data_IF_703546693912
#
_entry.id   IF_703546693912
#
_cell.length_a   1.000
_cell.length_b   1.000
_cell.length_c   1.000
_cell.angle_alpha   90.00
_cell.angle_beta   90.00
_cell.angle_gamma   90.00
#
_symmetry.space_group_name_H-M   'P 1'
#
loop_
_entity.id
_entity.type
_entity.pdbx_description
1 polymer ?
#
# COMPACT_ATOMS: atom_id res chain seq x y z
N UNK A 1 -5.51 -7.03 1.34
CA UNK A 1 -5.04 -6.61 1.30
C UNK A 1 -4.91 -7.43 -0.50
N UNK A 2 -5.34 -7.60 -0.92
CA UNK A 2 -5.55 -8.31 -2.21
C UNK A 2 -4.50 -8.08 -3.25
N UNK A 3 -4.13 -9.54 -3.57
CA UNK A 3 -3.02 -9.09 -5.09
C UNK A 3 -3.75 -9.75 -5.92
N UNK A 4 -3.73 -8.86 -7.33
CA UNK A 4 -4.13 -8.56 -8.10
C UNK A 4 -3.31 -9.53 -9.75
N UNK A 5 -3.68 -10.25 -10.24
CA UNK A 5 -3.44 -10.33 -11.35
C UNK A 5 -3.68 -10.72 -12.04
N UNK A 6 -3.91 -10.31 -13.34
CA UNK A 6 -5.50 -10.32 -14.11
C UNK A 6 -5.55 -12.11 -15.06
N UNK A 7 -6.64 -12.59 -14.72
CA UNK A 7 -6.71 -14.13 -15.03
C UNK A 7 -7.33 -13.22 -16.85
N UNK A 8 -6.60 -14.07 -17.47
CA UNK A 8 -7.44 -14.13 -19.16
C UNK A 8 -8.47 -14.95 -18.90
N UNK A 9 -9.27 -14.91 -19.36
CA UNK A 9 -10.88 -15.87 -19.79
C UNK A 9 -10.39 -17.28 -20.48
N UNK A 10 -11.15 -18.53 -20.17
CA UNK A 10 -10.86 -18.99 -20.11
C UNK A 10 -10.94 -20.07 -21.28
N UNK A 11 -10.24 -19.00 -22.44
CA UNK A 11 -10.40 -20.44 -23.54
C UNK A 11 -8.58 -20.18 -23.69
N UNK A 12 -8.29 -21.23 -23.76
CA UNK A 12 -6.89 -21.61 -23.72
C UNK A 12 -5.49 -20.69 -23.92
N UNK A 13 -4.55 -20.91 -22.50
CA UNK A 13 -3.99 -21.59 -22.88
C UNK A 13 -2.88 -21.32 -21.00
N UNK A 14 -1.79 -22.42 -21.22
CA UNK A 14 -1.03 -22.17 -19.82
C UNK A 14 -0.11 -21.20 -20.12
N UNK A 15 0.25 -20.23 -21.19
CA UNK A 15 1.31 -19.95 -21.53
C UNK A 15 1.43 -18.47 -21.60
N UNK A 16 0.54 -17.58 -20.68
CA UNK A 16 1.20 -16.66 -20.17
C UNK A 16 2.04 -16.58 -19.33
N UNK A 17 3.26 -15.50 -20.29
CA UNK A 17 4.43 -15.29 -19.91
C UNK A 17 5.23 -15.42 -18.83
N UNK A 18 4.16 -14.73 -17.08
CA UNK A 18 4.58 -14.82 -16.17
C UNK A 18 3.74 -15.38 -15.37
N UNK A 19 2.83 -16.77 -15.86
CA UNK A 19 1.98 -17.38 -15.19
C UNK A 19 2.85 -18.46 -14.40
N UNK A 20 4.07 -18.95 -14.80
CA UNK A 20 4.89 -19.87 -14.19
C UNK A 20 5.54 -18.84 -12.95
N UNK A 21 6.20 -17.99 -13.42
CA UNK A 21 6.37 -17.11 -11.84
C UNK A 21 5.09 -16.75 -10.96
N UNK A 22 4.07 -16.47 -11.46
CA UNK A 22 2.83 -16.04 -10.18
C UNK A 22 2.66 -17.13 -9.79
N UNK A 23 2.25 -18.59 -10.70
CA UNK A 23 1.95 -19.89 -9.89
C UNK A 23 2.71 -20.15 -8.84
N UNK A 24 4.22 -20.14 -9.01
CA UNK A 24 5.44 -20.42 -7.94
C UNK A 24 5.03 -19.69 -6.75
N UNK A 25 4.84 -18.26 -6.82
CA UNK A 25 5.33 -17.37 -5.63
C UNK A 25 4.16 -17.76 -4.81
N UNK A 26 2.38 -17.57 -5.84
CA UNK A 26 1.22 -17.57 -5.28
C UNK A 26 1.07 -19.05 -4.18
N UNK A 27 1.85 -20.02 -5.11
CA UNK A 27 1.72 -21.24 -4.17
C UNK A 27 2.61 -21.52 -2.88
N UNK A 28 3.79 -20.68 -2.40
CA UNK A 28 4.81 -20.82 -1.65
C UNK A 28 3.79 -19.48 -0.45
N UNK A 29 3.11 -18.48 -1.00
CA UNK A 29 2.66 -17.74 0.34
C UNK A 29 1.18 -18.53 0.08
N UNK A 30 0.52 -19.34 0.01
CA UNK A 30 -1.01 -19.79 0.34
C UNK A 30 -0.24 -21.10 1.16
N UNK A 31 0.41 -21.71 1.01
CA UNK A 31 1.02 -23.21 1.79
C UNK A 31 1.48 -22.45 3.43
N UNK A 32 2.28 -21.10 2.93
CA UNK A 32 2.81 -20.37 4.07
C UNK A 32 1.60 -19.81 5.04
N UNK A 33 0.99 -19.79 4.62
CA UNK A 33 -0.66 -19.09 4.78
C UNK A 33 -0.90 -19.55 5.85
N UNK A 34 -0.64 -21.76 6.27
CA UNK A 34 -1.39 -22.39 6.84
C UNK A 34 -3.08 -22.51 6.68
N UNK A 35 -3.33 -23.06 7.20
CA UNK A 35 -5.21 -23.73 7.13
C UNK A 35 -6.02 -22.55 6.94
N UNK A 36 -7.51 -22.31 5.68
CA UNK A 36 -8.06 -21.50 6.39
C UNK A 36 -9.07 -21.82 7.74
N UNK A 37 -9.50 -21.06 8.27
CA UNK A 37 -10.29 -21.31 9.55
C UNK A 37 -11.60 -22.59 9.30
N UNK A 38 -11.68 -22.58 8.18
CA UNK A 38 -13.09 -23.57 7.84
C UNK A 38 -12.14 -25.11 8.05
N UNK A 39 -11.14 -25.30 7.39
CA UNK A 39 -10.85 -26.74 7.19
C UNK A 39 -10.53 -27.41 8.72
N UNK A 40 -10.94 -28.02 9.38
CA UNK A 40 -11.24 -28.78 10.69
C UNK A 40 -10.38 -30.29 10.14
N UNK A 41 -11.55 -31.03 9.25
CA UNK A 41 -11.04 -32.18 9.32
C UNK A 41 -9.79 -33.02 8.23
N UNK A 42 -9.61 -34.09 8.11
CA UNK A 42 -8.97 -33.87 6.37
C UNK A 42 -9.62 -34.29 5.38
N UNK A 43 -10.83 -34.49 5.14
CA UNK A 43 -11.58 -34.23 4.46
C UNK A 43 -11.60 -32.81 3.70
N UNK A 44 -11.86 -31.97 4.81
CA UNK A 44 -11.55 -30.39 4.28
C UNK A 44 -10.04 -30.26 3.86
N UNK A 45 -9.26 -30.58 4.30
CA UNK A 45 -7.92 -30.52 3.68
C UNK A 45 -7.78 -31.01 2.35
N UNK A 46 -8.37 -32.41 1.62
CA UNK A 46 -8.27 -32.79 0.58
C UNK A 46 -8.82 -31.94 0.04
N UNK A 47 -10.15 -31.38 0.56
CA UNK A 47 -11.06 -30.73 -0.50
C UNK A 47 -10.96 -29.11 -0.95
N UNK A 48 -10.12 -28.48 0.11
CA UNK A 48 -8.98 -27.40 0.17
C UNK A 48 -8.27 -27.46 -1.39
N UNK A 49 -7.00 -28.63 -1.01
CA UNK A 49 -6.70 -28.53 -2.29
C UNK A 49 -6.88 -28.89 -3.62
N UNK A 50 -7.96 -29.45 -3.60
CA UNK A 50 -8.60 -29.88 -5.21
C UNK A 50 -9.52 -28.92 -5.36
N UNK A 51 -9.89 -27.80 -4.72
CA UNK A 51 -10.69 -26.87 -5.30
C UNK A 51 -9.97 -25.78 -5.48
N UNK A 52 -8.47 -25.23 -4.48
CA UNK A 52 -7.01 -24.51 -5.18
C UNK A 52 -6.94 -25.34 -6.46
N UNK A 53 -6.73 -26.87 -6.60
CA UNK A 53 -6.17 -27.04 -8.11
C UNK A 53 -7.59 -26.53 -8.84
N UNK A 54 -8.60 -26.66 -9.12
CA UNK A 54 -9.45 -26.39 -10.24
C UNK A 54 -9.61 -25.50 -10.57
N UNK A 55 -9.54 -24.74 -9.58
CA UNK A 55 -9.96 -22.80 -9.67
C UNK A 55 -8.57 -22.10 -9.97
N UNK A 56 -7.12 -22.42 -9.51
CA UNK A 56 -6.14 -21.85 -9.59
C UNK A 56 -4.88 -22.82 -10.91
N UNK A 57 -5.29 -23.80 -10.84
CA UNK A 57 -4.86 -25.01 -11.67
C UNK A 57 -3.34 -24.94 -10.90
N UNK A 58 -3.63 -24.74 -9.69
CA UNK A 58 -1.96 -24.60 -8.69
C UNK A 58 -2.20 -26.37 -7.69
N UNK A 59 -1.65 -26.99 -8.34
CA UNK A 59 -1.19 -28.29 -7.12
C UNK A 59 -0.71 -27.63 -5.32
N UNK A 60 -0.79 -27.67 -4.64
CA UNK A 60 -0.84 -27.45 -3.51
C UNK A 60 0.02 -28.71 -2.76
N UNK A 61 1.30 -28.56 -1.55
CA UNK A 61 1.50 -29.26 -1.00
C UNK A 61 0.95 -29.44 0.18
N UNK A 62 0.09 -30.88 0.51
CA UNK A 62 -0.38 -30.96 2.06
C UNK A 62 0.59 -30.72 3.26
N UNK A 63 1.78 -31.57 2.81
CA UNK A 63 2.89 -31.41 4.08
C UNK A 63 3.56 -29.99 4.68
N UNK A 64 3.67 -28.84 3.10
CA UNK A 64 3.73 -27.39 3.40
C UNK A 64 3.09 -26.47 3.86
N UNK A 65 1.57 -27.14 3.86
CA UNK A 65 0.63 -26.14 4.29
C UNK A 65 0.68 -26.02 6.27
N UNK A 66 1.70 -24.87 5.98
CA UNK A 66 1.69 -24.18 7.64
C UNK A 66 2.12 -22.91 7.66
N UNK A 67 1.73 -22.36 9.19
CA UNK A 67 1.80 -21.14 8.96
C UNK A 67 3.33 -20.52 9.17
N UNK A 68 3.92 -20.00 8.16
CA UNK A 68 4.99 -19.43 8.12
C UNK A 68 5.46 -18.03 7.46
N UNK A 69 5.19 -17.09 8.53
CA UNK A 69 5.23 -15.46 8.69
C UNK A 69 6.21 -14.72 7.71
N UNK A 70 7.57 -15.64 7.61
CA UNK A 70 8.58 -14.87 6.97
C UNK A 70 8.45 -15.30 5.24
N UNK A 71 8.24 -16.68 5.54
CA UNK A 71 8.08 -17.60 3.34
C UNK A 71 7.27 -16.86 3.21
N UNK A 72 5.96 -16.61 3.97
CA UNK A 72 4.94 -15.89 3.26
C UNK A 72 4.81 -14.08 2.80
N UNK A 73 5.86 -13.92 3.74
CA UNK A 73 6.05 -12.24 3.46
C UNK A 73 7.10 -12.06 2.07
N UNK A 74 8.19 -13.29 2.19
CA UNK A 74 9.14 -12.97 1.12
C UNK A 74 8.32 -13.46 -0.49
N UNK A 75 7.50 -14.34 -0.33
CA UNK A 75 6.30 -14.77 -1.48
C UNK A 75 5.72 -13.82 -1.79
N UNK A 76 4.87 -13.22 -0.74
CA UNK A 76 4.26 -11.76 -1.06
C UNK A 76 5.25 -11.01 -1.54
N UNK A 77 6.25 -10.50 -0.68
CA UNK A 77 7.38 -9.60 -1.55
C UNK A 77 7.71 -9.94 -2.86
N UNK A 78 7.72 -11.09 -3.51
CA UNK A 78 8.41 -11.16 -4.58
C UNK A 78 7.22 -10.93 -6.14
N UNK A 79 6.28 -11.44 -5.68
CA UNK A 79 4.66 -11.07 -6.15
C UNK A 79 4.18 -9.34 -6.03
N UNK A 80 4.63 -8.53 -5.73
CA UNK A 80 4.48 -6.89 -5.55
C UNK A 80 5.60 -6.72 -6.21
N UNK A 81 6.74 -6.63 -5.67
CA UNK A 81 7.82 -6.36 -6.27
C UNK A 81 7.76 -6.70 -8.00
N UNK A 82 7.51 -7.84 -8.37
CA UNK A 82 7.43 -8.05 -9.98
C UNK A 82 6.65 -7.26 -11.10
N UNK A 83 5.64 -6.80 -10.30
CA UNK A 83 5.29 -5.44 -11.25
C UNK A 83 5.27 -3.78 -10.87
N UNK A 84 5.85 -3.66 -9.83
CA UNK A 84 6.94 -2.44 -9.77
C UNK A 84 7.83 -2.17 -10.58
N UNK A 85 8.34 -3.45 -10.81
CA UNK A 85 9.90 -3.63 -11.30
C UNK A 85 9.47 -2.59 -12.63
N UNK A 86 8.25 -3.00 -13.76
CA UNK A 86 8.04 -2.55 -14.87
C UNK A 86 7.67 -0.94 -14.94
N UNK A 87 7.33 -0.48 -13.56
CA UNK A 87 7.04 0.95 -13.51
C UNK A 87 8.50 1.50 -12.52
N UNK A 88 9.36 0.95 -12.65
CA UNK A 88 10.51 1.58 -12.03
C UNK A 88 11.03 2.52 -12.87
N UNK A 89 11.09 4.25 -12.02
CA UNK A 89 12.13 5.34 -12.50
C UNK A 89 13.29 4.53 -12.83
N UNK A 90 14.28 4.41 -14.28
CA UNK A 90 15.09 4.57 -14.50
C UNK A 90 16.41 5.61 -14.16
N UNK A 91 15.75 6.68 -14.13
CA UNK A 91 17.28 7.24 -13.86
C UNK A 91 17.17 7.79 -12.29
N UNK A 92 17.91 7.05 -11.29
CA UNK A 92 18.10 6.98 -10.30
C UNK A 92 19.63 8.16 -9.64
N UNK A 93 19.31 9.10 -8.95
CA UNK A 93 20.45 9.55 -8.04
C UNK A 93 21.51 8.38 -7.79
N UNK A 94 22.60 8.50 -8.35
CA UNK A 94 23.74 7.03 -7.58
C UNK A 94 24.63 7.84 -6.85
N UNK A 95 25.79 7.09 -6.21
CA UNK A 95 26.46 7.47 -5.01
C UNK A 95 27.27 6.87 -5.31
N UNK A 96 28.68 7.64 -5.74
CA UNK A 96 29.97 6.92 -5.56
C UNK A 96 30.88 7.54 -4.87
N UNK A 97 32.03 6.89 -4.40
CA UNK A 97 33.10 7.55 -3.88
C UNK A 97 34.20 7.28 -4.39
N UNK A 98 35.39 7.89 -4.38
CA UNK A 98 36.59 8.16 -5.43
C UNK A 98 37.70 8.48 -4.35
N UNK A 99 38.61 7.77 -4.24
CA UNK A 99 40.16 7.88 -3.54
C UNK A 99 40.76 8.17 -4.76
N UNK A 100 40.54 7.80 -6.28
CA UNK A 100 41.77 8.41 -6.91
C UNK A 100 41.11 9.26 -8.33
N UNK A 101 42.05 10.88 -7.84
CA UNK A 101 42.23 11.88 -8.84
C UNK A 101 41.24 11.76 -10.45
N UNK A 102 42.00 10.84 -10.78
CA UNK A 102 41.84 10.13 -12.37
C UNK A 102 39.97 9.75 -12.81
N UNK A 103 39.32 8.70 -11.81
CA UNK A 103 38.10 8.40 -11.46
C UNK A 103 37.08 9.33 -11.39
N UNK A 104 37.84 10.00 -10.29
CA UNK A 104 36.78 11.14 -9.92
C UNK A 104 36.55 12.54 -11.44
N UNK A 105 37.90 13.15 -11.70
CA UNK A 105 37.73 13.81 -12.90
C UNK A 105 36.85 12.97 -14.07
N UNK A 106 37.30 12.11 -14.24
CA UNK A 106 36.33 11.05 -15.51
C UNK A 106 35.17 11.34 -15.08
N UNK A 107 34.47 10.97 -14.21
CA UNK A 107 32.96 11.01 -13.71
C UNK A 107 32.60 12.19 -14.03
N UNK A 108 33.06 13.69 -13.33
CA UNK A 108 32.70 14.93 -13.83
C UNK A 108 32.55 15.47 -15.01
N UNK A 109 33.99 15.14 -15.53
CA UNK A 109 34.26 15.32 -16.92
C UNK A 109 33.10 14.80 -17.81
N UNK A 110 32.37 13.89 -17.50
CA UNK A 110 31.39 12.89 -18.48
C UNK A 110 30.24 13.88 -18.20
N UNK A 111 29.98 14.26 -19.89
CA UNK A 111 28.84 15.27 -20.21
C UNK A 111 27.41 14.77 -20.22
N UNK A 112 27.08 13.20 -20.20
CA UNK A 112 26.34 12.33 -19.96
C UNK A 112 25.66 12.46 -18.75
N UNK A 113 26.47 12.91 -17.50
CA UNK A 113 26.63 12.97 -16.05
C UNK A 113 26.12 14.28 -15.45
N UNK A 114 24.92 14.61 -14.67
CA UNK A 114 24.37 15.45 -13.97
C UNK A 114 24.79 15.38 -12.46
N UNK A 115 26.25 16.27 -11.94
CA UNK A 115 26.64 16.06 -10.96
C UNK A 115 25.92 16.99 -9.91
N UNK A 116 25.04 16.32 -8.43
CA UNK A 116 24.24 16.85 -8.02
C UNK A 116 24.80 17.76 -6.89
N UNK A 117 25.71 16.61 -6.46
CA UNK A 117 26.65 16.93 -4.94
C UNK A 117 28.17 16.49 -4.47
N UNK A 118 28.92 17.28 -4.59
CA UNK A 118 30.52 17.07 -4.31
C UNK A 118 30.74 16.90 -2.71
N UNK A 119 31.49 15.80 -1.83
CA UNK A 119 31.66 16.26 -0.62
C UNK A 119 32.93 15.68 -0.10
N UNK A 120 34.07 16.37 0.02
CA UNK A 120 34.63 15.27 0.60
C UNK A 120 34.42 15.11 2.42
N UNK A 121 34.89 13.82 1.93
CA UNK A 121 34.43 12.60 3.55
C UNK A 121 35.67 12.37 3.95
N UNK A 122 37.03 12.42 3.65
CA UNK A 122 38.10 12.38 3.88
C UNK A 122 38.92 13.14 3.83
N UNK A 123 40.35 13.55 4.15
CA UNK A 123 41.58 13.93 3.20
C UNK A 123 41.65 13.35 1.99
N UNK A 124 41.49 12.39 1.79
CA UNK A 124 41.94 11.22 0.43
C UNK A 124 40.70 10.52 0.15
N UNK A 125 39.72 11.11 0.33
CA UNK A 125 38.12 10.64 -0.07
C UNK A 125 37.07 11.57 -0.46
N UNK A 126 36.38 11.41 -1.94
CA UNK A 126 35.48 12.44 -1.98
C UNK A 126 34.16 11.79 -2.78
N UNK A 127 32.97 11.89 -2.17
CA UNK A 127 31.65 11.59 -2.33
C UNK A 127 30.70 12.38 -2.84
N UNK A 128 30.46 11.58 -4.53
CA UNK A 128 30.00 11.95 -5.63
C UNK A 128 28.19 11.70 -5.81
N UNK A 129 27.44 12.09 -5.51
CA UNK A 129 26.25 12.17 -6.06
C UNK A 129 25.38 12.81 -7.43
N UNK A 130 25.49 11.68 -8.24
CA UNK A 130 25.26 11.85 -9.93
C UNK A 130 23.72 11.35 -10.36
N UNK A 131 23.17 11.99 -11.64
CA UNK A 131 22.57 11.02 -12.33
C UNK A 131 22.35 11.20 -13.85
N UNK A 132 22.18 10.71 -14.32
CA UNK A 132 22.23 10.48 -15.81
C UNK A 132 21.70 11.84 -16.41
N UNK A 133 21.93 13.32 -17.47
CA UNK A 133 21.30 14.24 -18.27
C UNK A 133 20.11 13.51 -18.93
N UNK A 134 18.42 13.67 -19.31
CA UNK A 134 17.59 12.98 -19.36
C UNK A 134 17.61 12.12 -21.02
N UNK A 135 18.64 12.85 -21.41
CA UNK A 135 18.81 12.84 -23.23
C UNK A 135 19.38 11.53 -23.42
N UNK A 136 20.70 10.95 -21.90
CA UNK A 136 21.53 10.08 -21.97
C UNK A 136 21.09 8.76 -21.16
N UNK A 137 19.77 8.60 -20.89
CA UNK A 137 19.25 7.72 -19.60
C UNK A 137 18.82 6.47 -20.67
N UNK A 138 19.87 5.18 -20.00
CA UNK A 138 19.39 4.24 -20.96
C UNK A 138 18.11 3.53 -20.62
N UNK A 139 17.34 2.71 -21.16
CA UNK A 139 15.69 2.21 -21.73
C UNK A 139 16.34 1.04 -20.82
N UNK A 140 16.01 0.44 -19.92
CA UNK A 140 16.08 -0.82 -18.55
C UNK A 140 15.30 -1.90 -19.61
N UNK A 141 15.85 -2.96 -20.15
CA UNK A 141 14.99 -3.80 -20.65
C UNK A 141 14.17 -4.41 -20.07
N UNK A 142 13.95 -4.61 -18.74
CA UNK A 142 12.96 -5.24 -17.55
C UNK A 142 12.27 -3.72 -17.10
N UNK A 143 12.35 -3.22 -17.74
CA UNK A 143 10.54 -1.90 -17.24
C UNK A 143 9.64 -1.97 -18.55
N UNK A 144 9.00 -1.83 -18.50
CA UNK A 144 7.64 -1.44 -19.56
C UNK A 144 6.59 -1.15 -19.11
N UNK A 145 6.70 0.60 -18.88
CA UNK A 145 5.60 0.99 -18.14
C UNK A 145 4.43 1.15 -19.22
N UNK A 146 4.04 0.55 -19.99
CA UNK A 146 3.07 -0.06 -20.56
C UNK A 146 2.08 -1.38 -19.49
N UNK A 147 2.85 -2.24 -19.92
CA UNK A 147 2.93 -3.23 -18.55
C UNK A 147 2.00 -3.08 -17.21
N UNK A 148 2.72 -1.68 -16.75
CA UNK A 148 2.62 -1.46 -15.29
C UNK A 148 1.22 -0.58 -15.25
N UNK A 149 0.98 0.56 -16.42
CA UNK A 149 -0.11 1.10 -16.94
C UNK A 149 -1.61 0.21 -17.32
N UNK A 150 -1.51 -0.94 -17.44
CA UNK A 150 -2.19 -1.87 -17.96
C UNK A 150 -2.63 -2.54 -16.53
N UNK A 151 -1.59 -2.78 -15.50
CA UNK A 151 -1.65 -3.99 -14.55
C UNK A 151 -2.62 -3.03 -13.25
N UNK A 152 -2.05 -1.62 -12.87
CA UNK A 152 -2.36 -0.73 -12.19
C UNK A 152 -4.02 -0.10 -12.83
N UNK A 153 -4.19 -0.44 -14.03
CA UNK A 153 -5.61 0.54 -14.58
C UNK A 153 -6.62 -0.84 -14.23
N UNK A 154 -6.50 -2.25 -14.38
CA UNK A 154 -7.07 -3.49 -13.69
C UNK A 154 -7.29 -3.54 -12.87
N UNK A 155 -6.53 -3.14 -11.63
CA UNK A 155 -6.85 -3.24 -10.51
C UNK A 155 -7.78 -1.91 -10.08
N UNK A 156 -7.86 -0.89 -11.11
CA UNK A 156 -8.64 0.33 -10.32
C UNK A 156 -10.06 0.00 -10.94
N UNK A 157 -10.19 -0.93 -12.16
CA UNK A 157 -11.71 -1.55 -12.94
C UNK A 157 -11.87 -2.30 -11.83
N UNK A 158 -11.40 -3.28 -11.36
CA UNK A 158 -11.63 -4.34 -10.38
C UNK A 158 -12.11 -3.71 -9.09
N UNK A 159 -11.22 -2.56 -8.08
CA UNK A 159 -11.84 -2.32 -7.29
C UNK A 159 -13.40 -0.94 -7.52
N UNK A 160 -13.12 -0.41 -8.80
CA UNK A 160 -14.25 0.04 -9.11
C UNK A 160 -15.84 -0.97 -9.33
N UNK A 161 -15.65 -1.79 -9.81
CA UNK A 161 -16.38 -3.04 -9.86
C UNK A 161 -17.44 -3.46 -8.43
N UNK A 162 -16.70 -2.97 -7.71
CA UNK A 162 -17.28 -3.29 -6.18
C UNK A 162 -17.29 -2.04 -5.95
N UNK A 163 -17.45 -0.73 -5.89
CA UNK A 163 -17.92 0.14 -5.34
C UNK A 163 -18.65 0.42 -6.22
N UNK A 164 -18.89 0.24 -7.70
CA UNK A 164 -20.09 0.36 -8.25
C UNK A 164 -21.17 0.37 -7.53
N UNK A 165 -21.44 -1.41 -6.96
CA UNK A 165 -22.07 -2.21 -6.32
C UNK A 165 -22.25 -1.64 -4.81
N UNK A 166 -21.35 -0.95 -4.19
CA UNK A 166 -21.52 -0.68 -2.58
C UNK A 166 -21.94 1.10 -2.80
N UNK A 167 -21.93 1.83 -3.98
CA UNK A 167 -22.39 3.04 -3.96
C UNK A 167 -22.04 3.70 -2.91
N UNK A 168 -23.43 4.17 -2.00
CA UNK A 168 -23.61 5.31 -0.98
C UNK A 168 -22.88 4.63 0.43
N UNK A 169 -22.68 3.68 0.51
CA UNK A 169 -22.36 2.51 1.65
C UNK A 169 -20.72 2.38 1.90
N UNK A 170 -20.08 3.27 1.00
CA UNK A 170 -18.44 3.26 1.04
C UNK A 170 -18.04 4.68 1.79
N UNK A 171 -17.31 4.14 2.65
CA UNK A 171 -17.41 5.38 3.59
C UNK A 171 -15.29 5.47 2.92
N UNK A 172 -14.65 4.54 3.00
CA UNK A 172 -13.00 4.71 2.19
C UNK A 172 -12.68 3.41 1.38
N UNK A 173 -11.53 4.28 0.52
CA UNK A 173 -11.03 3.04 -0.16
C UNK A 173 -9.63 3.35 -0.43
N UNK A 174 -8.88 2.55 -0.70
CA UNK A 174 -7.69 2.65 -0.85
C UNK A 174 -6.78 1.71 -2.03
N UNK A 175 -6.60 1.56 -3.26
CA UNK A 175 -5.96 0.58 -3.83
C UNK A 175 -6.57 -0.83 -4.00
N UNK A 176 -6.42 -1.58 -2.82
CA UNK A 176 -7.48 -3.01 -2.90
C UNK A 176 -7.95 -3.29 -1.65
N UNK A 177 -8.21 -2.34 -1.01
CA UNK A 177 -9.60 -2.19 0.28
C UNK A 177 -10.31 -1.27 0.22
N UNK A 178 -11.40 -1.84 0.64
CA UNK A 178 -12.88 -0.91 1.11
C UNK A 178 -13.15 -1.37 2.29
N UNK A 179 -13.63 0.03 3.12
CA UNK A 179 -14.66 -0.10 4.18
C UNK A 179 -15.86 0.98 3.91
N UNK A 180 -17.32 0.41 3.84
CA UNK A 180 -18.39 0.39 3.58
C UNK A 180 -18.94 -0.19 5.13
N UNK A 181 -20.41 0.82 4.77
CA UNK A 181 -21.71 0.57 5.49
C UNK A 181 -22.34 -0.85 5.16
N UNK A 182 -23.31 -1.53 6.53
CA UNK A 182 -23.85 -2.65 6.41
C UNK A 182 -24.83 -2.13 7.05
N UNK A 183 -26.00 -1.96 6.49
CA UNK A 183 -27.39 -1.64 6.73
C UNK A 183 -28.50 -2.86 6.65
N UNK A 184 -29.82 -3.44 7.62
CA UNK A 184 -30.08 -4.14 7.27
C UNK A 184 -31.33 -3.95 6.26
N UNK A 185 -31.14 -4.93 5.30
CA UNK A 185 -31.91 -4.81 4.30
C UNK A 185 -31.14 -4.77 3.06
N UNK A 186 -30.18 -4.51 3.04
CA UNK A 186 -29.13 -4.58 1.88
C UNK A 186 -28.24 -5.86 1.02
N UNK A 187 -28.64 -5.91 -0.22
CA UNK A 187 -28.82 -6.59 -0.92
C UNK A 187 -27.35 -7.26 -1.69
N UNK A 188 -26.42 -6.29 -1.20
CA UNK A 188 -25.12 -6.72 -2.00
C UNK A 188 -24.41 -6.97 -0.90
N UNK A 189 -23.64 -7.63 -0.91
CA UNK A 189 -22.12 -7.74 0.19
C UNK A 189 -21.23 -8.13 -0.77
N UNK A 190 -19.51 -7.80 -0.79
CA UNK A 190 -18.62 -8.18 -1.41
C UNK A 190 -18.23 -9.68 -1.01
N UNK A 191 -18.23 -10.44 -1.64
CA UNK A 191 -17.89 -11.76 -1.20
C UNK A 191 -17.00 -12.11 -1.21
N UNK A 192 -16.19 -12.66 -0.32
CA UNK A 192 -15.00 -12.95 0.59
C UNK A 192 -14.61 -14.61 -0.19
N UNK A 193 -13.19 -14.70 -0.28
CA UNK A 193 -12.69 -16.12 -1.09
C UNK A 193 -11.04 -16.42 -0.35
N UNK A 194 -10.58 -17.16 -0.47
CA UNK A 194 -9.39 -17.71 -0.70
C UNK A 194 -8.50 -17.56 -1.78
N UNK A 195 -8.93 -17.25 -2.47
CA UNK A 195 -8.33 -17.46 -3.91
C UNK A 195 -7.47 -15.75 -4.39
N UNK A 196 -7.08 -15.98 -5.52
CA UNK A 196 -6.05 -15.10 -6.16
C UNK A 196 -7.23 -13.94 -7.07
N UNK A 197 -7.28 -12.69 -6.25
CA UNK A 197 -7.85 -12.00 -6.77
C UNK A 197 -9.54 -11.44 -5.81
N UNK A 198 -9.35 -12.64 -4.79
CA UNK A 198 -10.63 -12.47 -4.05
C UNK A 198 -10.76 -11.43 -2.91
N UNK A 199 -11.73 -10.78 -2.42
CA UNK A 199 -11.68 -10.02 -1.09
C UNK A 199 -11.72 -10.83 0.17
N UNK A 200 -10.63 -10.29 0.81
CA UNK A 200 -10.00 -10.62 2.19
C UNK A 200 -11.28 -10.36 3.49
N UNK A 201 -11.59 -10.54 4.36
CA UNK A 201 -12.33 -9.87 5.54
C UNK A 201 -11.20 -9.84 6.06
N UNK A 202 -10.49 -8.55 6.57
CA UNK A 202 -9.70 -8.16 7.06
C UNK A 202 -9.93 -7.97 8.61
N UNK A 203 -10.84 -7.84 9.02
CA UNK A 203 -11.48 -8.09 10.51
C UNK A 203 -12.48 -8.88 11.07
N UNK A 204 -11.46 -10.33 10.60
CA UNK A 204 -12.76 -11.70 10.68
C UNK A 204 -13.41 -11.55 12.03
N UNK A 205 -14.79 -11.69 12.33
CA UNK A 205 -15.09 -11.70 13.87
C UNK A 205 -15.34 -10.60 14.67
N UNK A 206 -14.94 -9.44 14.01
CA UNK A 206 -15.22 -8.02 14.85
C UNK A 206 -15.76 -7.03 14.06
N UNK A 207 -16.52 -6.34 14.01
CA UNK A 207 -17.74 -5.53 13.45
C UNK A 207 -17.00 -3.58 13.69
N UNK A 208 -16.78 -3.08 12.78
CA UNK A 208 -16.57 -1.77 13.07
C UNK A 208 -17.44 -0.87 13.36
N UNK A 209 -17.38 0.23 14.78
CA UNK A 209 -18.63 0.66 15.11
C UNK A 209 -18.26 2.25 14.79
N UNK A 210 -17.38 2.50 14.46
CA UNK A 210 -16.64 4.11 14.61
C UNK A 210 -15.88 4.22 13.74
N UNK A 211 -16.03 5.40 12.52
CA UNK A 211 -15.03 5.25 11.83
C UNK A 211 -15.06 6.80 11.35
N UNK A 212 -13.53 7.17 11.43
CA UNK A 212 -13.58 8.83 11.22
C UNK A 212 -12.25 8.66 9.99
N UNK A 213 -12.73 9.23 9.31
CA UNK A 213 -12.08 9.88 8.06
C UNK A 213 -11.79 10.94 7.90
N UNK A 214 -10.18 11.57 7.92
CA UNK A 214 -9.56 12.58 7.99
C UNK A 214 -8.72 13.33 6.26
N UNK A 215 -8.72 11.93 5.73
CA UNK A 215 -8.41 12.53 4.56
C UNK A 215 -7.41 11.05 3.81
N UNK A 216 -7.09 11.19 2.64
CA UNK A 216 -6.62 10.03 2.35
C UNK A 216 -5.41 9.27 3.19
N UNK A 217 -5.25 8.33 3.56
CA UNK A 217 -4.41 7.42 4.56
C UNK A 217 -4.33 8.04 5.68
N UNK A 218 -5.77 8.63 6.23
CA UNK A 218 -5.70 9.20 7.38
C UNK A 218 -6.93 9.02 8.16
N UNK A 219 -7.00 7.92 8.82
CA UNK A 219 -8.23 7.29 9.29
C UNK A 219 -7.99 7.02 10.44
N UNK A 220 -8.94 6.60 11.35
CA UNK A 220 -9.34 5.64 12.72
C UNK A 220 -10.17 4.85 12.81
N UNK A 221 -10.22 4.20 12.85
CA UNK A 221 -11.27 2.36 13.43
C UNK A 221 -11.49 2.29 14.25
N UNK A 222 -12.43 2.25 15.13
CA UNK A 222 -12.71 1.53 15.92
C UNK A 222 -13.85 0.32 15.96
N UNK A 223 -13.32 -0.90 16.67
CA UNK A 223 -14.10 -2.12 15.79
C UNK A 223 -14.36 -3.18 17.34
N UNK A 224 -15.21 -3.77 17.39
CA UNK A 224 -15.78 -4.61 18.43
C UNK A 224 -15.56 -5.77 18.21
N UNK A 225 -14.91 -7.13 18.87
CA UNK A 225 -15.28 -8.32 18.49
C UNK A 225 -16.19 -8.96 19.19
N UNK A 226 -16.63 -9.95 18.74
CA UNK A 226 -17.56 -11.12 19.24
C UNK A 226 -17.55 -10.87 21.08
N UNK A 227 -16.05 -10.90 21.25
CA UNK A 227 -15.85 -10.98 22.85
C UNK A 227 -16.07 -9.96 23.43
N UNK A 228 -16.80 -8.49 22.69
CA UNK A 228 -17.20 -7.49 23.22
C UNK A 228 -15.88 -6.61 23.89
N UNK A 229 -14.64 -7.02 23.19
CA UNK A 229 -13.53 -6.40 23.14
C UNK A 229 -13.54 -5.47 22.26
N UNK A 230 -12.84 -3.84 22.60
CA UNK A 230 -12.77 -2.76 21.67
C UNK A 230 -11.05 -2.71 21.32
N UNK A 231 -10.92 -2.49 20.05
CA UNK A 231 -9.51 -2.00 19.33
C UNK A 231 -10.12 -1.08 18.67
N UNK A 232 -9.01 -0.25 18.73
CA UNK A 232 -8.99 1.24 18.09
C UNK A 232 -7.28 0.93 17.03
N UNK A 233 -7.48 1.17 16.13
CA UNK A 233 -6.57 1.19 15.12
C UNK A 233 -6.52 3.14 14.35
N UNK A 234 -5.38 3.42 14.54
CA UNK A 234 -5.20 4.71 14.03
C UNK A 234 -4.37 4.83 12.83
N UNK A 235 -4.70 5.10 11.81
CA UNK A 235 -3.88 5.63 10.34
C UNK A 235 -3.61 7.17 10.05
N UNK A 236 -2.31 7.00 10.18
CA UNK A 236 -1.74 8.24 9.77
C UNK A 236 -0.66 8.63 9.26
N UNK A 237 -0.78 8.92 7.71
CA UNK A 237 0.54 9.15 6.70
C UNK A 237 1.41 10.34 7.13
N UNK A 238 2.71 10.09 6.89
CA UNK A 238 3.81 11.41 7.09
C UNK A 238 4.41 11.58 9.09
N UNK A 239 3.85 10.96 9.44
CA UNK A 239 3.65 10.94 11.09
C UNK A 239 4.36 9.39 11.75
N UNK A 240 5.31 9.69 11.92
CA UNK A 240 5.95 8.39 13.56
C UNK A 240 4.99 9.05 14.65
N UNK A 241 4.20 8.20 14.57
CA UNK A 241 3.42 7.81 16.19
C UNK A 241 3.90 7.68 16.80
N UNK A 242 5.01 9.00 17.73
CA UNK A 242 5.58 8.23 18.73
C UNK A 242 4.56 9.19 20.37
N UNK A 243 4.61 8.63 20.84
CA UNK A 243 4.59 9.32 22.13
C UNK A 243 3.73 10.18 22.85
N UNK A 244 4.53 11.33 21.88
CA UNK A 244 4.30 12.80 21.76
C UNK A 244 3.18 13.06 20.84
N UNK A 245 3.36 12.38 19.79
CA UNK A 245 2.42 12.16 18.29
C UNK A 245 1.11 11.95 18.78
N UNK A 246 0.92 10.59 19.65
CA UNK A 246 -0.04 10.18 19.69
C UNK A 246 -0.50 10.38 21.16
N UNK A 247 -0.40 11.57 22.22
CA UNK A 247 -0.87 12.65 22.81
C UNK A 247 -1.71 13.33 22.34
N UNK A 248 -1.45 13.73 21.69
CA UNK A 248 -2.17 15.20 20.70
C UNK A 248 -3.08 14.38 19.04
N UNK A 249 -2.59 13.87 18.84
CA UNK A 249 -3.46 12.94 17.20
C UNK A 249 -3.94 11.22 18.34
N UNK A 250 -5.17 11.18 18.77
CA UNK A 250 -5.64 10.27 19.18
C UNK A 250 -7.10 10.49 18.08
N UNK A 251 -8.24 9.48 18.47
CA UNK A 251 -9.49 9.26 18.21
C UNK A 251 -10.60 10.32 18.96
N UNK A 252 -10.81 10.99 19.69
CA UNK A 252 -11.09 11.85 19.75
C UNK A 252 -10.88 13.40 19.87
N UNK A 253 -9.45 13.15 19.45
CA UNK A 253 -8.53 14.85 18.81
C UNK A 253 -9.35 14.80 17.27
N UNK A 254 -8.93 13.79 16.62
CA UNK A 254 -9.58 13.51 15.06
C UNK A 254 -11.12 13.61 15.05
N UNK A 255 -12.23 13.08 16.04
CA UNK A 255 -13.87 13.78 15.74
C UNK A 255 -13.95 15.03 15.81
N UNK A 256 -13.14 15.62 17.08
CA UNK A 256 -13.22 17.31 17.12
C UNK A 256 -12.69 17.64 15.81
N UNK A 257 -11.85 17.63 14.89
CA UNK A 257 -11.16 18.47 14.26
C UNK A 257 -12.00 17.76 12.96
N UNK A 258 -12.85 16.62 12.76
CA UNK A 258 -13.90 16.25 11.83
C UNK A 258 -14.81 17.14 11.99
N UNK A 259 -15.95 17.09 13.52
CA UNK A 259 -16.97 18.18 13.44
C UNK A 259 -16.65 19.76 13.80
N UNK A 260 -15.18 19.98 13.72
CA UNK A 260 -15.01 21.54 13.62
C UNK A 260 -15.06 21.69 12.31
N UNK A 261 -14.45 20.60 11.28
CA UNK A 261 -14.55 20.96 9.35
C UNK A 261 -15.99 21.29 8.80
N UNK A 262 -17.12 20.04 9.46
CA UNK A 262 -18.71 19.98 8.76
C UNK A 262 -19.29 21.06 9.83
N UNK A 263 -19.01 21.98 10.88
CA UNK A 263 -19.40 22.96 11.42
C UNK A 263 -19.15 24.05 10.90
N UNK A 264 -17.97 24.89 9.69
CA UNK A 264 -16.89 25.35 9.85
C UNK A 264 -16.60 26.23 10.76
N UNK A 265 -16.39 25.63 11.73
CA UNK A 265 -15.61 26.76 13.19
C UNK A 265 -14.63 25.85 13.72
N UNK A 266 -13.91 26.16 14.32
CA UNK A 266 -12.90 25.67 15.49
C UNK A 266 -11.43 25.02 14.31
N UNK A 267 -10.32 24.44 15.13
CA UNK A 267 -9.50 24.14 14.42
C UNK A 267 -9.57 22.79 14.13
N UNK A 268 -8.75 23.00 12.38
CA UNK A 268 -8.90 21.68 11.90
C UNK A 268 -7.46 21.16 12.00
N UNK A 269 -6.51 21.54 12.16
CA UNK A 269 -4.96 21.18 12.36
C UNK A 269 -4.39 21.07 14.04
N UNK A 270 -3.47 20.18 13.78
CA UNK A 270 -2.99 19.98 15.22
C UNK A 270 -1.32 20.36 15.02
N UNK A 271 -0.38 21.03 15.58
CA UNK A 271 0.73 21.36 15.68
C UNK A 271 1.50 19.91 16.41
N UNK A 272 2.80 19.35 15.91
CA UNK A 272 3.59 18.33 16.32
C UNK A 272 4.89 18.84 16.44
N UNK A 273 5.42 19.03 17.48
CA UNK A 273 6.93 19.29 17.25
C UNK A 273 7.81 18.49 18.08
N UNK A 274 8.80 17.85 17.38
CA UNK A 274 9.55 16.93 17.70
C UNK A 274 10.92 16.93 17.25
N UNK A 275 11.90 16.51 18.01
CA UNK A 275 13.27 15.96 17.13
C UNK A 275 12.98 14.75 16.75
N UNK A 276 13.55 15.28 15.14
CA UNK A 276 13.83 14.69 14.03
C UNK A 276 15.34 14.06 13.72
N UNK A 277 15.84 12.87 13.35
CA UNK A 277 17.14 12.45 12.60
C UNK A 277 16.76 12.78 11.34
N UNK A 278 17.34 13.48 10.59
CA UNK A 278 17.58 13.87 9.14
C UNK A 278 18.89 13.36 8.90
N UNK A 279 18.42 12.95 7.75
CA UNK A 279 19.97 12.59 6.46
C UNK A 279 20.23 14.06 5.58
N UNK A 280 21.07 14.78 5.52
CA UNK A 280 21.23 16.03 4.93
C UNK A 280 22.11 15.28 3.17
N UNK A 281 21.72 16.23 1.91
CA UNK A 281 22.19 15.60 0.74
C UNK A 281 24.08 15.31 0.92
N UNK A 282 24.40 15.65 1.78
CA UNK A 282 25.93 15.45 2.19
C UNK A 282 26.34 14.26 2.99
N UNK A 283 24.92 13.46 2.80
CA UNK A 283 24.94 11.87 4.14
C UNK A 283 25.35 12.20 5.41
N UNK A 284 25.46 13.50 6.06
CA UNK A 284 25.56 13.41 7.52
C UNK A 284 23.91 14.01 8.29
N UNK A 285 24.04 13.18 9.54
CA UNK A 285 23.09 12.86 10.03
C UNK A 285 22.55 13.42 11.45
N UNK A 286 21.86 14.67 11.12
CA UNK A 286 21.05 15.61 12.23
C UNK A 286 20.38 15.48 13.06
N UNK A 287 20.46 15.95 14.31
CA UNK A 287 18.99 16.27 14.91
C UNK A 287 18.51 17.44 15.13
N UNK A 288 17.24 17.48 14.23
CA UNK A 288 16.71 18.80 14.28
C UNK A 288 15.46 18.96 15.11
N UNK A 289 14.81 20.21 15.07
CA UNK A 289 13.30 20.16 15.89
C UNK A 289 12.53 20.31 14.50
N UNK A 290 12.16 19.39 14.35
CA UNK A 290 11.00 20.21 13.34
C UNK A 290 9.39 19.86 13.37
N UNK A 291 9.22 21.22 13.07
CA UNK A 291 7.22 21.31 12.74
C UNK A 291 6.62 20.87 11.90
N UNK A 292 5.79 19.73 12.36
CA UNK A 292 4.81 19.20 11.64
C UNK A 292 3.12 19.65 11.83
N UNK A 293 2.46 20.21 10.83
CA UNK A 293 0.95 20.32 10.74
C UNK A 293 0.28 19.11 10.28
N UNK A 294 -0.62 18.34 11.28
CA UNK A 294 -1.72 17.70 10.96
C UNK A 294 -2.83 18.53 10.51
N UNK A 295 -3.33 18.08 9.64
CA UNK A 295 -4.71 18.83 9.45
C UNK A 295 -5.37 17.72 8.06
N UNK A 296 -7.15 18.07 8.79
CA UNK A 296 -7.86 17.17 7.61
C UNK A 296 -7.58 17.42 5.61
N UNK A 297 -7.60 16.71 5.30
CA UNK A 297 -7.30 16.60 3.94
C UNK A 297 -8.37 16.24 3.15
N UNK A 298 -9.39 17.26 2.82
CA UNK A 298 -11.36 16.55 2.19
C UNK A 298 -11.17 17.58 0.86
N UNK A 299 -9.91 18.25 0.49
CA UNK A 299 -10.06 19.30 -0.61
C UNK A 299 -10.93 18.73 -2.17
N UNK A 300 -11.06 17.58 -2.49
CA UNK A 300 -11.22 17.14 -3.52
C UNK A 300 -12.92 16.89 -3.62
N UNK A 301 -13.51 17.35 -2.58
CA UNK A 301 -15.04 17.41 -2.22
C UNK A 301 -15.59 18.44 -1.43
N UNK A 302 -16.95 17.97 -1.36
CA UNK A 302 -17.71 19.44 -0.74
C UNK A 302 -18.08 18.57 0.61
N UNK A 303 -18.02 19.02 1.43
CA UNK A 303 -18.35 17.87 3.23
C UNK A 303 -19.82 19.26 3.55
N UNK A 304 -20.75 17.99 3.55
CA UNK A 304 -22.27 18.63 3.89
C UNK A 304 -22.25 18.50 5.66
N UNK A 305 -23.54 19.10 5.84
CA UNK A 305 -23.61 19.40 7.91
C UNK A 305 -24.40 17.51 8.22
N UNK A 306 -24.58 16.95 7.43
CA UNK A 306 -24.90 15.70 7.70
C UNK A 306 -23.25 14.45 7.53
N UNK A 307 -22.50 15.26 7.29
CA UNK A 307 -21.19 14.71 7.66
C UNK A 307 -20.59 13.77 6.30
N UNK A 308 -21.34 13.86 4.91
CA UNK A 308 -21.12 13.02 3.48
C UNK A 308 -20.24 14.06 3.26
N UNK A 309 -20.51 13.51 1.98
CA UNK A 309 -19.45 14.34 1.08
C UNK A 309 -19.58 14.25 -0.77
N UNK A 310 -20.15 15.30 -1.09
CA UNK A 310 -20.31 15.03 -2.60
C UNK A 310 -19.42 15.82 -3.41
N UNK A 311 -19.36 15.03 -5.01
CA UNK A 311 -17.98 15.64 -5.83
C UNK A 311 -18.72 17.17 -6.11
N UNK A 312 -17.34 17.82 -6.52
CA UNK A 312 -17.64 19.84 -7.02
C UNK A 312 -18.04 19.31 -8.32
N UNK A 313 -19.17 20.22 -7.94
CA UNK A 313 -20.60 20.51 -9.32
C UNK A 313 -21.26 19.32 -9.21
N UNK A 314 -21.76 18.41 -8.28
CA UNK A 314 -22.93 17.76 -7.90
C UNK A 314 -23.89 18.89 -7.50
N UNK A 315 -25.06 18.32 -8.78
CA UNK A 315 -26.44 19.36 -8.84
C UNK A 315 -27.17 18.20 -8.59
N UNK A 316 -28.02 18.30 -7.50
CA UNK A 316 -29.24 17.66 -6.73
C UNK A 316 -30.09 17.74 -7.68
#
# INVERSE_FOLDING_TARGET
>A
MCQYCYKSPPEDDNTGLFTKYVNRFLKIKVEARGWPGWVKTDEDREKYIENYKKREGITLDKEKIETNPGLRSLAKLCLNSFWGKFGQRQNLTKTEYFTDPQAYFNLIGNEENEVLTIKAVSENMVMVNYQKKEEFVESLANVNAVLAAFTTSHARLTLYSYLEKLNDRVLYFDTDSVIFLTRPGDTYMPATGDYLGDMTDELPGSTIREFIGCGPKQYCITSTSKDHKEETILKIRGFTLSYNASNKLHQEEMKRMVDAKVQGRGQTSVELIFPQILRLPDHSVVTKTVRKVYRIVCDKRRVLSNYTTLPYGYVD
#
